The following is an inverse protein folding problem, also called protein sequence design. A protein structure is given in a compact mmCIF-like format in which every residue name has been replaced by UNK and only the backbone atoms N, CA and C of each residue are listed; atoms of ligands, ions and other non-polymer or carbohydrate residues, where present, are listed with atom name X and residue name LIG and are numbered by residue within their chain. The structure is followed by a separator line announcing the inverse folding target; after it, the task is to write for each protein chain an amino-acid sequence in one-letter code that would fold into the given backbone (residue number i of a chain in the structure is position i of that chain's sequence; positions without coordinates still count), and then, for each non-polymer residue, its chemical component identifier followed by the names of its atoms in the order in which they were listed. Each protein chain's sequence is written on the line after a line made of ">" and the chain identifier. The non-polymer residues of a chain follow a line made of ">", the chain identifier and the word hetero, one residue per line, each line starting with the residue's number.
data_IF_660157148112
#
_entry.id   IF_660157148112
#
_cell.length_a   1.000
_cell.length_b   1.000
_cell.length_c   1.000
_cell.angle_alpha   90.00
_cell.angle_beta   90.00
_cell.angle_gamma   90.00
#
_symmetry.space_group_name_H-M   'P 1'
#
loop_
_entity.id
_entity.type
_entity.pdbx_description
1 polymer ?
#
# COMPACT_ATOMS: atom_id res chain seq x y z
N UNK A 1 -2.80 -8.61 24.90
CA UNK A 1 -3.34 -7.07 25.00
C UNK A 1 -3.52 -6.64 26.68
N UNK A 2 -3.31 -7.12 27.78
CA UNK A 2 -2.90 -6.86 28.87
C UNK A 2 -1.37 -6.37 29.27
N UNK A 3 -0.66 -6.73 28.71
CA UNK A 3 1.22 -6.60 28.64
C UNK A 3 1.13 -4.88 28.02
N UNK A 4 0.51 -4.76 26.93
CA UNK A 4 0.56 -4.04 25.89
C UNK A 4 -0.30 -2.75 26.49
N UNK A 5 -1.34 -2.69 27.16
CA UNK A 5 -2.20 -2.04 28.17
C UNK A 5 -1.54 -1.14 29.34
N UNK A 6 -0.53 -2.20 30.08
CA UNK A 6 0.44 -2.18 30.82
C UNK A 6 1.96 -1.20 30.75
N UNK A 7 1.89 -1.04 29.61
CA UNK A 7 3.30 -0.57 29.14
C UNK A 7 2.63 0.92 28.43
N UNK A 8 1.24 1.05 27.72
CA UNK A 8 0.84 2.26 27.65
C UNK A 8 0.33 2.89 28.70
N UNK A 9 -0.42 2.59 29.89
CA UNK A 9 -0.48 3.00 31.16
C UNK A 9 0.96 3.75 31.58
N UNK A 10 1.84 3.05 32.14
CA UNK A 10 3.40 3.04 32.48
C UNK A 10 4.30 3.95 31.63
N UNK A 11 3.70 4.10 30.10
CA UNK A 11 5.30 5.36 29.38
C UNK A 11 4.09 6.14 29.10
N UNK A 12 3.19 6.15 29.55
CA UNK A 12 2.04 7.41 28.71
C UNK A 12 2.55 8.32 27.31
N UNK A 13 2.85 7.56 26.16
CA UNK A 13 3.30 7.95 25.16
C UNK A 13 2.03 9.17 24.46
N UNK A 14 2.70 10.05 23.74
CA UNK A 14 1.73 11.06 23.24
C UNK A 14 1.14 10.35 22.38
N UNK A 15 0.75 9.32 21.59
CA UNK A 15 0.17 8.80 20.31
C UNK A 15 0.33 7.33 20.71
N UNK A 16 -0.99 6.65 20.01
CA UNK A 16 -0.80 5.27 20.09
C UNK A 16 -1.25 4.81 18.69
N UNK A 17 -0.89 3.37 18.28
CA UNK A 17 -1.31 2.88 16.55
C UNK A 17 -1.72 1.57 17.43
N UNK A 18 -2.39 0.94 16.58
CA UNK A 18 -3.20 -0.27 16.51
C UNK A 18 -3.05 -1.21 15.36
N UNK A 19 -2.52 -1.61 14.91
CA UNK A 19 -2.21 -2.02 13.80
C UNK A 19 -3.03 -3.70 13.80
N UNK A 20 -4.02 -4.02 12.95
CA UNK A 20 -4.68 -5.09 12.87
C UNK A 20 -4.37 -6.02 11.49
N UNK A 21 -4.04 -7.04 11.46
CA UNK A 21 -3.17 -8.15 10.79
C UNK A 21 -3.90 -9.79 10.61
N UNK A 22 -5.15 -9.85 10.89
CA UNK A 22 -5.61 -11.09 10.15
C UNK A 22 -5.65 -11.63 9.00
N UNK A 23 -5.29 -13.32 9.35
CA UNK A 23 -5.05 -14.00 8.19
C UNK A 23 -6.12 -14.64 7.52
N UNK A 24 -6.60 -14.43 6.27
CA UNK A 24 -7.74 -15.01 5.73
C UNK A 24 -7.79 -16.53 5.57
N UNK A 25 -9.12 -17.35 6.66
CA UNK A 25 -8.77 -18.81 6.35
C UNK A 25 -7.98 -19.09 7.84
N UNK A 26 -7.40 -18.51 8.76
CA UNK A 26 -6.41 -18.78 9.61
C UNK A 26 -7.00 -18.34 10.93
N UNK A 27 -6.66 -16.86 11.08
CA UNK A 27 -7.08 -15.87 12.06
C UNK A 27 -8.57 -15.07 11.95
N UNK A 28 -9.16 -15.23 10.54
CA UNK A 28 -10.27 -14.47 9.72
C UNK A 28 -10.74 -15.56 9.02
N UNK A 29 -12.30 -15.50 9.28
CA UNK A 29 -12.66 -16.06 7.82
C UNK A 29 -12.49 -16.24 6.33
N UNK A 30 -12.02 -17.08 5.96
CA UNK A 30 -11.68 -17.33 4.18
C UNK A 30 -12.47 -16.27 3.53
N UNK A 31 -14.02 -15.31 3.55
CA UNK A 31 -14.57 -14.80 3.12
C UNK A 31 -14.12 -13.59 3.20
N UNK A 32 -13.58 -12.88 1.73
CA UNK A 32 -12.84 -11.47 1.91
C UNK A 32 -13.48 -10.56 2.69
N UNK A 33 -14.68 -10.04 2.26
CA UNK A 33 -15.37 -8.91 3.10
C UNK A 33 -15.50 -9.30 4.43
N UNK A 34 -15.82 -10.80 4.92
CA UNK A 34 -15.71 -10.93 6.25
C UNK A 34 -14.61 -11.10 7.21
N UNK A 35 -13.57 -11.32 6.39
CA UNK A 35 -12.61 -10.68 6.73
C UNK A 35 -12.02 -9.54 7.30
N UNK A 36 -12.30 -8.36 6.26
CA UNK A 36 -12.44 -6.86 6.51
C UNK A 36 -13.41 -6.68 7.42
N UNK A 37 -14.26 -7.05 7.59
CA UNK A 37 -15.21 -6.50 8.98
C UNK A 37 -14.79 -7.25 10.09
N UNK A 38 -13.97 -8.64 10.37
CA UNK A 38 -13.51 -8.54 11.58
C UNK A 38 -11.89 -7.76 11.83
N UNK A 39 -11.61 -7.38 10.52
CA UNK A 39 -9.74 -6.81 11.00
C UNK A 39 -10.33 -4.85 11.30
N UNK A 40 -11.63 -4.56 10.84
CA UNK A 40 -11.91 -3.14 11.36
C UNK A 40 -12.53 -3.67 13.06
N UNK A 41 -13.81 -4.27 13.03
CA UNK A 41 -13.80 -4.50 14.21
C UNK A 41 -12.81 -4.42 15.25
N UNK A 42 -11.87 -5.55 15.16
CA UNK A 42 -10.89 -5.36 15.95
C UNK A 42 -10.01 -4.13 15.87
N UNK A 43 -9.43 -2.98 15.08
CA UNK A 43 -8.91 -2.05 15.21
C UNK A 43 -9.39 -0.69 15.74
N UNK A 44 -10.97 -0.71 15.92
CA UNK A 44 -12.04 0.09 16.13
C UNK A 44 -12.13 -0.14 17.76
N UNK A 45 -11.81 -1.50 18.34
CA UNK A 45 -12.08 -2.11 19.77
C UNK A 45 -10.71 -2.04 20.33
N UNK A 46 -9.60 -2.13 19.48
CA UNK A 46 -8.55 -2.15 19.99
C UNK A 46 -7.96 -0.25 19.89
N UNK A 47 -8.64 0.60 18.97
CA UNK A 47 -8.27 1.91 19.40
C UNK A 47 -8.79 2.35 20.39
N UNK A 48 -10.46 2.14 20.61
CA UNK A 48 -10.95 2.54 22.03
C UNK A 48 -10.76 1.81 23.23
N UNK A 49 -9.92 0.73 23.26
CA UNK A 49 -9.68 0.33 24.51
C UNK A 49 -8.15 1.36 24.95
N UNK A 50 -7.17 1.03 23.70
CA UNK A 50 -6.17 1.90 24.28
C UNK A 50 -6.15 3.55 24.50
N UNK A 51 -7.04 3.94 23.49
CA UNK A 51 -7.50 5.21 24.03
C UNK A 51 -8.54 5.59 25.79
N UNK A 52 -8.56 4.49 26.27
CA UNK A 52 -9.02 4.99 27.48
C UNK A 52 -7.93 4.60 28.27
N UNK A 53 -7.10 3.42 28.37
CA UNK A 53 -5.67 2.89 29.17
C UNK A 53 -4.70 4.32 28.73
N UNK A 54 -4.80 5.09 27.53
CA UNK A 54 -3.89 6.01 27.58
C UNK A 54 -4.52 7.51 27.61
N UNK A 55 -5.21 7.19 28.59
CA UNK A 55 -6.07 8.57 29.56
C UNK A 55 -6.50 9.65 28.07
N UNK A 56 -7.35 9.25 27.28
CA UNK A 56 -7.99 10.04 26.24
C UNK A 56 -6.84 10.54 25.09
N UNK A 57 -5.34 10.18 25.04
CA UNK A 57 -4.41 10.56 24.12
C UNK A 57 -5.03 9.86 22.67
N UNK A 58 -4.46 11.10 21.69
CA UNK A 58 -4.81 10.09 19.44
C UNK A 58 -4.45 8.75 20.06
N UNK A 59 -5.36 7.87 19.81
CA UNK A 59 -5.14 6.86 18.97
C UNK A 59 -5.32 6.53 17.25
N UNK A 60 -4.12 6.20 16.65
CA UNK A 60 -4.30 6.12 15.03
C UNK A 60 -4.69 4.17 14.87
N UNK A 61 -5.17 3.89 14.12
CA UNK A 61 -4.83 2.76 13.34
C UNK A 61 -4.90 2.27 11.89
N UNK A 62 -4.30 1.12 11.85
CA UNK A 62 -3.94 0.51 10.38
C UNK A 62 -4.87 -1.14 10.19
N UNK A 63 -5.69 -0.38 9.30
CA UNK A 63 -6.61 -1.91 8.84
C UNK A 63 -5.81 -2.59 8.24
N UNK A 64 -6.11 -3.97 8.43
CA UNK A 64 -4.92 -5.25 7.09
C UNK A 64 -5.62 -6.28 7.50
N UNK A 65 -5.30 -7.00 6.46
CA UNK A 65 -5.99 -7.92 6.42
C UNK A 65 -4.81 -8.85 5.42
N UNK A 66 -4.49 -10.15 5.83
CA UNK A 66 -3.72 -11.48 4.80
C UNK A 66 -3.76 -11.79 3.88
N UNK A 67 -4.26 -12.42 2.84
CA UNK A 67 -4.67 -13.58 2.01
C UNK A 67 -3.56 -14.75 3.02
N UNK A 68 -4.39 -15.86 2.86
CA UNK A 68 -2.95 -17.24 3.43
C UNK A 68 -3.45 -18.23 2.38
N UNK A 69 -2.40 -18.70 2.16
CA UNK A 69 -2.25 -19.97 1.30
C UNK A 69 -2.34 -21.60 2.47
N UNK A 70 -3.34 -21.80 2.60
CA UNK A 70 -3.34 -22.84 3.18
C UNK A 70 -2.99 -23.96 2.89
N UNK A 71 -2.35 -24.28 1.63
CA UNK A 71 -1.44 -25.26 0.87
C UNK A 71 0.13 -25.31 1.32
N UNK A 72 0.61 -23.94 1.16
CA UNK A 72 2.11 -23.77 2.09
C UNK A 72 2.04 -23.10 2.80
N UNK A 73 0.70 -22.96 3.27
CA UNK A 73 0.64 -22.42 5.13
C UNK A 73 1.54 -21.17 5.03
N UNK A 74 1.51 -19.68 4.38
CA UNK A 74 2.50 -18.71 4.32
C UNK A 74 1.17 -17.91 4.02
N UNK A 75 1.55 -16.79 4.51
CA UNK A 75 1.33 -15.73 4.40
C UNK A 75 1.00 -15.20 2.28
N UNK A 76 0.46 -14.67 2.29
CA UNK A 76 0.68 -14.51 0.56
C UNK A 76 0.68 -12.91 0.13
N UNK A 77 1.93 -12.53 -0.49
CA UNK A 77 2.53 -11.15 -0.41
C UNK A 77 2.25 -10.74 -2.17
N UNK A 78 2.05 -11.62 -2.92
CA UNK A 78 2.30 -11.72 -4.47
C UNK A 78 1.07 -12.17 -5.31
N UNK A 79 -0.05 -12.35 -5.22
CA UNK A 79 -1.34 -12.83 -5.39
C UNK A 79 -2.00 -11.50 -5.81
N UNK A 80 -3.03 -11.95 -6.98
CA UNK A 80 -4.02 -10.87 -6.88
C UNK A 80 -4.96 -10.64 -5.60
N UNK A 81 -5.34 -11.44 -4.75
CA UNK A 81 -5.89 -11.36 -3.65
C UNK A 81 -5.62 -10.02 -2.80
N UNK A 82 -3.79 -10.05 -2.83
CA UNK A 82 -2.96 -8.77 -2.28
C UNK A 82 -3.36 -7.47 -2.76
N UNK A 83 -3.72 -7.51 -4.41
CA UNK A 83 -4.20 -5.73 -5.04
C UNK A 83 -5.75 -5.58 -4.62
N UNK A 84 -6.67 -6.74 -4.41
CA UNK A 84 -7.50 -6.41 -3.65
C UNK A 84 -7.29 -6.27 -2.42
N UNK A 85 -6.53 -7.04 -1.92
CA UNK A 85 -6.37 -6.20 -0.03
C UNK A 85 -5.87 -4.77 -0.06
N UNK A 86 -5.19 -4.33 -0.74
CA UNK A 86 -4.65 -3.08 -0.92
C UNK A 86 -5.61 -1.56 -1.85
N UNK A 87 -6.69 -2.04 -2.63
CA UNK A 87 -7.56 -1.34 -2.93
C UNK A 87 -8.42 -1.54 -1.92
N UNK A 88 -8.82 -2.67 -1.19
CA UNK A 88 -9.86 -2.63 -0.23
C UNK A 88 -9.14 -1.49 1.04
N UNK A 89 -8.24 -1.76 1.24
CA UNK A 89 -7.68 -1.01 2.33
C UNK A 89 -7.25 0.62 2.42
N UNK A 90 -7.18 0.70 0.95
CA UNK A 90 -7.35 2.69 0.20
C UNK A 90 -8.68 3.14 0.97
N UNK A 91 -9.25 2.44 0.63
CA UNK A 91 -11.16 2.78 0.50
C UNK A 91 -11.04 3.16 2.14
N UNK A 92 -10.96 1.80 2.96
CA UNK A 92 -11.00 1.87 4.63
C UNK A 92 -10.25 3.05 4.86
N UNK A 93 -9.16 2.58 4.93
CA UNK A 93 -8.59 3.67 5.61
C UNK A 93 -8.64 5.62 5.05
N UNK A 94 -9.02 5.62 4.19
CA UNK A 94 -9.69 7.02 3.41
C UNK A 94 -11.07 7.32 4.35
N UNK A 95 -11.53 6.24 4.38
CA UNK A 95 -12.94 7.05 5.25
C UNK A 95 -13.09 6.83 6.57
N UNK A 96 -12.19 6.22 7.40
CA UNK A 96 -12.19 6.36 9.15
C UNK A 96 -10.65 7.54 9.49
N UNK A 97 -10.28 7.45 8.35
CA UNK A 97 -8.70 8.86 8.63
C UNK A 97 -8.25 9.12 7.67
N UNK A 98 -9.08 10.04 6.79
CA UNK A 98 -8.80 10.66 5.41
C UNK A 98 -7.87 11.19 5.83
N UNK A 99 -6.70 11.78 7.01
CA UNK A 99 -5.85 12.84 6.85
C UNK A 99 -4.62 11.74 7.37
N UNK A 100 -4.43 10.44 7.63
CA UNK A 100 -3.64 9.81 7.90
C UNK A 100 -2.31 8.86 7.17
N UNK A 101 -3.51 9.31 5.39
CA UNK A 101 -3.16 8.41 4.32
C UNK A 101 -2.83 7.21 4.01
N UNK A 102 -2.52 6.05 3.70
CA UNK A 102 -1.98 4.48 3.94
C UNK A 102 -1.21 4.06 3.04
N UNK A 103 -0.31 3.25 3.53
CA UNK A 103 1.22 2.45 3.34
C UNK A 103 0.88 1.20 2.64
N UNK A 104 1.71 0.98 1.79
CA UNK A 104 1.49 -0.57 1.46
C UNK A 104 2.65 -1.21 1.30
N UNK A 105 2.33 -2.91 1.26
CA UNK A 105 4.06 -3.59 0.79
C UNK A 105 4.25 -3.88 -0.79
N UNK A 106 5.77 -3.95 -0.88
CA UNK A 106 5.64 -4.60 -1.82
C UNK A 106 6.05 -6.02 -1.99
N UNK A 107 5.24 -6.67 -1.38
CA UNK A 107 5.21 -8.40 -1.17
C UNK A 107 5.75 -9.21 -2.36
N UNK A 108 6.05 -9.83 -2.17
CA UNK A 108 6.52 -11.19 -3.15
C UNK A 108 6.98 -12.45 -2.53
N UNK A 109 6.41 -14.00 -3.59
CA UNK A 109 6.40 -14.90 -2.81
C UNK A 109 7.65 -15.26 -3.18
N UNK A 110 8.36 -14.28 -3.98
CA UNK A 110 10.07 -15.27 -4.75
C UNK A 110 10.86 -15.17 -3.87
N UNK A 111 11.73 -15.78 -3.62
CA UNK A 111 12.99 -16.13 -3.30
C UNK A 111 13.76 -15.75 -3.61
N UNK A 112 13.94 -15.38 -4.51
CA UNK A 112 15.22 -14.62 -4.93
C UNK A 112 14.87 -13.17 -6.26
N UNK A 113 15.84 -12.83 -6.62
CA UNK A 113 15.46 -11.43 -7.61
C UNK A 113 15.11 -12.10 -8.90
N UNK A 114 14.05 -11.19 -9.95
CA UNK A 114 14.42 -11.95 -11.19
C UNK A 114 12.21 -11.42 -11.44
N UNK A 115 11.75 -12.23 -12.58
CA UNK A 115 11.10 -11.86 -13.13
C UNK A 115 9.80 -12.20 -12.37
N UNK A 116 9.64 -13.11 -11.16
CA UNK A 116 8.08 -13.06 -10.14
C UNK A 116 8.44 -11.90 -9.46
N UNK A 117 9.66 -11.40 -8.64
CA UNK A 117 9.45 -10.77 -8.22
C UNK A 117 8.95 -9.06 -8.72
N UNK A 118 9.36 -8.96 -9.66
CA UNK A 118 8.95 -7.71 -10.79
C UNK A 118 7.42 -8.14 -11.12
N UNK A 119 6.75 -8.93 -11.12
CA UNK A 119 5.37 -8.81 -11.71
C UNK A 119 5.19 -8.27 -10.18
N UNK A 120 5.04 -9.42 -9.43
CA UNK A 120 4.42 -9.26 -8.43
C UNK A 120 4.03 -8.43 -7.31
N UNK A 121 5.65 -7.55 -6.77
CA UNK A 121 5.69 -6.29 -6.75
C UNK A 121 4.96 -4.91 -7.99
N UNK A 122 5.22 -5.40 -9.01
CA UNK A 122 4.54 -4.39 -9.83
C UNK A 122 3.45 -3.98 -10.04
N UNK A 123 2.43 -5.67 -10.32
CA UNK A 123 0.83 -5.22 -9.80
C UNK A 123 0.55 -4.90 -8.10
N UNK A 124 1.04 -5.00 -7.19
CA UNK A 124 0.68 -4.42 -6.09
C UNK A 124 0.68 -2.73 -6.26
N UNK A 125 2.24 -2.44 -6.21
CA UNK A 125 2.33 -1.27 -6.60
C UNK A 125 1.91 0.15 -7.65
N UNK A 126 1.22 -0.83 -8.40
CA UNK A 126 0.52 -0.10 -9.84
C UNK A 126 -1.17 0.12 -9.02
N UNK A 127 -1.59 -0.62 -8.01
CA UNK A 127 -2.68 -1.13 -7.46
C UNK A 127 -2.62 0.37 -6.21
N UNK A 128 -1.70 0.36 -5.61
CA UNK A 128 -0.79 1.47 -4.53
C UNK A 128 -1.40 2.75 -5.43
N UNK A 129 -0.18 2.78 -6.41
CA UNK A 129 0.01 4.13 -6.92
C UNK A 129 -1.56 4.91 -7.28
N UNK A 130 -2.46 3.92 -7.71
CA UNK A 130 -3.84 4.26 -8.64
C UNK A 130 -4.56 4.45 -7.39
N UNK A 131 -4.81 3.33 -6.20
CA UNK A 131 -5.86 4.07 -4.73
C UNK A 131 -5.06 5.37 -4.28
N UNK A 132 -3.90 6.13 -4.05
CA UNK A 132 -3.58 7.42 -3.60
C UNK A 132 -2.52 6.76 -2.09
N UNK A 133 -1.79 5.62 -2.72
CA UNK A 133 -0.99 5.21 -1.60
C UNK A 133 0.38 5.95 -1.44
N UNK A 134 0.73 6.60 0.18
CA UNK A 134 1.58 7.69 0.37
C UNK A 134 3.05 6.59 0.37
N UNK A 135 2.81 5.78 0.78
CA UNK A 135 4.15 5.30 1.38
C UNK A 135 4.28 3.67 0.76
N UNK A 136 5.71 3.45 0.01
CA UNK A 136 5.70 2.11 -0.24
C UNK A 136 6.68 1.73 0.74
N UNK A 137 6.01 -0.08 1.38
CA UNK A 137 7.48 -0.63 2.42
C UNK A 137 8.04 -2.12 1.69
N UNK A 138 8.84 -2.87 2.41
CA UNK A 138 9.26 -4.01 1.62
C UNK A 138 10.21 -3.76 0.20
N UNK A 139 11.10 -2.74 0.45
CA UNK A 139 12.13 -2.34 -0.69
C UNK A 139 13.11 -3.49 -0.27
N UNK A 140 13.54 -4.30 -0.95
CA UNK A 140 14.50 -4.87 -1.04
C UNK A 140 14.16 -6.31 -0.54
N UNK A 141 12.60 -6.15 -0.20
CA UNK A 141 12.54 -7.86 0.92
C UNK A 141 11.86 -8.83 -0.25
N UNK A 142 12.07 -10.35 -0.03
CA UNK A 142 11.62 -11.37 -0.88
C UNK A 142 10.91 -12.48 0.29
N UNK A 143 10.56 -12.96 -0.60
CA UNK A 143 9.87 -14.33 0.48
C UNK A 143 8.95 -13.85 1.64
N UNK A 144 8.17 -12.92 0.96
CA UNK A 144 6.88 -12.29 1.79
C UNK A 144 7.82 -10.67 3.06
N UNK A 145 8.38 -11.73 4.04
CA UNK A 145 9.54 -10.85 5.13
C UNK A 145 10.87 -11.29 5.46
N UNK A 146 11.42 -13.07 4.43
CA UNK A 146 12.28 -13.55 5.12
C UNK A 146 13.78 -13.13 4.82
N UNK A 147 13.74 -13.25 3.72
CA UNK A 147 14.96 -12.44 2.31
C UNK A 147 15.38 -11.20 2.57
N UNK A 148 16.10 -10.29 2.65
CA UNK A 148 16.85 -9.51 2.17
C UNK A 148 17.75 -9.35 0.98
N UNK A 149 17.33 -8.10 -0.04
CA UNK A 149 18.95 -8.72 -1.38
C UNK A 149 18.80 -7.29 -1.81
N UNK A 150 20.10 -7.14 -2.03
CA UNK A 150 20.41 -6.10 -2.14
C UNK A 150 19.95 -5.61 -3.78
N UNK A 151 20.32 -6.60 -4.47
CA UNK A 151 19.69 -5.98 -5.67
C UNK A 151 18.70 -6.02 -6.13
N UNK A 152 17.55 -7.03 -5.32
CA UNK A 152 16.58 -6.62 -5.58
C UNK A 152 15.51 -5.51 -5.10
N UNK A 153 16.87 -4.72 -3.99
CA UNK A 153 16.41 -3.10 -3.20
C UNK A 153 16.98 -2.26 -4.92
N UNK A 154 17.97 -2.40 -5.49
CA UNK A 154 17.84 -2.00 -6.64
C UNK A 154 17.19 -1.64 -7.93
N UNK A 155 16.28 -2.93 -7.86
CA UNK A 155 15.30 -3.11 -8.65
C UNK A 155 14.18 -2.69 -8.33
N UNK A 156 13.92 -2.52 -6.79
CA UNK A 156 12.41 -2.04 -5.96
C UNK A 156 12.56 -0.36 -6.23
N UNK A 157 13.76 0.53 -6.09
CA UNK A 157 13.79 1.63 -6.56
C UNK A 157 13.80 2.31 -7.57
N UNK A 158 13.78 1.43 -8.74
CA UNK A 158 13.41 1.89 -10.25
C UNK A 158 12.16 1.89 -10.19
N UNK A 159 11.46 0.11 -9.67
CA UNK A 159 10.16 0.45 -9.81
C UNK A 159 9.12 1.54 -8.90
N UNK A 160 10.05 2.08 -8.14
CA UNK A 160 9.41 3.19 -7.09
C UNK A 160 8.65 4.17 -8.06
N UNK A 161 10.23 4.44 -8.86
CA UNK A 161 10.27 5.93 -10.08
C UNK A 161 9.07 5.58 -10.95
N UNK A 162 9.26 4.17 -11.07
CA UNK A 162 7.57 4.34 -12.37
C UNK A 162 6.49 4.15 -11.50
N UNK A 163 6.32 4.01 -10.46
CA UNK A 163 5.21 4.21 -9.67
C UNK A 163 5.08 5.59 -9.14
N UNK A 164 6.23 6.12 -8.87
CA UNK A 164 5.80 7.94 -8.84
C UNK A 164 5.29 8.20 -10.23
N UNK A 165 5.95 8.00 -11.31
CA UNK A 165 5.52 8.81 -12.75
C UNK A 165 4.10 8.26 -12.68
N UNK A 166 3.60 7.08 -12.70
CA UNK A 166 2.06 6.91 -12.64
C UNK A 166 1.06 7.85 -11.87
N UNK A 167 1.52 7.51 -10.44
CA UNK A 167 0.58 7.88 -9.70
C UNK A 167 0.91 9.66 -9.89
N UNK A 168 1.38 10.41 -10.29
CA UNK A 168 1.72 11.92 -10.81
C UNK A 168 0.31 12.25 -11.96
N UNK A 169 0.13 10.97 -12.66
CA UNK A 169 -0.77 11.02 -13.78
C UNK A 169 -0.68 11.73 -15.20
N UNK A 170 -1.26 12.14 -15.88
CA UNK A 170 -0.72 13.10 -16.91
C UNK A 170 -1.39 14.72 -16.56
N UNK A 171 -0.23 15.40 -16.25
CA UNK A 171 -0.31 17.04 -16.28
C UNK A 171 -1.60 17.48 -17.08
N UNK A 172 -1.86 18.02 -16.62
CA UNK A 172 -3.39 19.32 -16.51
C UNK A 172 -2.53 20.50 -17.87
N UNK A 173 -2.65 20.77 -18.84
CA UNK A 173 -2.41 21.61 -19.29
C UNK A 173 -3.62 22.82 -20.20
N UNK A 174 -3.11 23.10 -20.62
CA UNK A 174 -4.28 24.07 -21.20
C UNK A 174 -4.97 23.98 -22.20
N UNK A 175 -6.00 23.73 -22.56
CA UNK A 175 -6.55 22.75 -24.11
C UNK A 175 -6.02 23.40 -25.12
N UNK A 176 -5.68 25.55 -24.91
CA UNK A 176 -5.81 25.90 -25.99
C UNK A 176 -4.03 25.90 -26.57
N UNK A 177 -3.23 25.37 -25.47
CA UNK A 177 -1.66 25.12 -25.88
C UNK A 177 -1.61 23.29 -26.80
N UNK A 178 -2.50 22.34 -27.01
CA UNK A 178 -2.59 21.82 -27.13
C UNK A 178 -2.68 22.11 -28.91
N UNK A 179 -4.05 22.71 -29.53
CA UNK A 179 -4.06 23.35 -30.10
C UNK A 179 -3.07 23.68 -31.16
N UNK A 180 -2.49 24.45 -30.62
CA UNK A 180 -1.49 25.35 -31.00
C UNK A 180 -0.23 23.84 -31.41
N UNK A 181 0.08 23.18 -30.52
CA UNK A 181 0.90 22.45 -30.56
C UNK A 181 0.68 21.41 -31.90
N UNK A 182 -0.89 20.97 -31.85
CA UNK A 182 -1.33 20.42 -33.04
C UNK A 182 -1.07 21.07 -34.41
N UNK A 183 -1.17 22.61 -34.17
CA UNK A 183 -1.38 23.28 -35.56
C UNK A 183 0.61 23.20 -36.16
N UNK A 184 1.18 23.56 -35.10
CA UNK A 184 2.68 24.13 -35.64
C UNK A 184 3.22 22.18 -36.15
N UNK A 185 2.81 21.24 -35.60
CA UNK A 185 3.53 19.71 -35.78
C UNK A 185 2.79 20.04 -37.84
N UNK A 186 1.14 20.14 -37.81
CA UNK A 186 0.63 20.07 -39.13
C UNK A 186 1.00 21.08 -40.01
N UNK A 187 1.53 22.56 -39.88
CA UNK A 187 2.75 23.48 -40.55
C UNK A 187 4.14 22.80 -40.83
N UNK A 188 4.96 22.37 -39.79
CA UNK A 188 6.14 21.66 -39.87
C UNK A 188 6.02 20.56 -40.74
N UNK A 189 4.92 19.66 -40.83
CA UNK A 189 5.39 18.14 -41.57
C UNK A 189 5.00 17.18 -40.75
N UNK A 190 5.37 17.57 -39.67
CA UNK A 190 5.64 16.19 -38.64
C UNK A 190 5.08 16.58 -37.16
N UNK A 191 5.06 15.77 -36.18
CA UNK A 191 4.55 15.82 -34.99
C UNK A 191 5.85 16.14 -33.94
N UNK A 192 6.94 16.42 -33.92
CA UNK A 192 7.46 16.40 -32.99
C UNK A 192 8.35 18.00 -33.39
N UNK A 193 7.45 18.78 -32.09
CA UNK A 193 7.62 20.55 -31.94
C UNK A 193 8.20 20.61 -30.77
N UNK A 194 8.86 22.37 -31.03
CA UNK A 194 9.49 22.31 -29.50
C UNK A 194 9.32 21.77 -28.44
N UNK A 195 8.15 21.69 -27.76
CA UNK A 195 8.14 20.98 -26.65
C UNK A 195 8.03 19.60 -26.56
N UNK A 196 8.51 18.56 -27.69
CA UNK A 196 8.21 17.55 -27.72
C UNK A 196 9.88 16.84 -26.45
N UNK A 197 10.77 18.26 -26.30
CA UNK A 197 11.77 18.07 -25.52
C UNK A 197 11.89 18.32 -23.98
N UNK A 198 10.69 19.35 -23.99
CA UNK A 198 10.56 19.48 -22.52
C UNK A 198 10.12 18.26 -21.28
#
# INVERSE_FOLDING_TARGET
>A
CEFTLAIAYRYQWDEYSVPTYPAAGVSAPIHFRAAWVLSIAEALGGAVTMRIAGGGKPVSFSIGMFPFDLRTLTIVGGMPECAWMYWARGQIDCFYNPQAGYSMMLGTQAKRPGLQAGYEKGVAGAVGALTGCDDLHYIGVLSFDDIFSPEQMAADIELCHLLDHLRRGIPRDDPQEWVAVIREGLEKGYMQVDTTLD
#
